data_IF_761971925144
#
_entry.id   IF_761971925144
#
_cell.length_a   1.000
_cell.length_b   1.000
_cell.length_c   1.000
_cell.angle_alpha   90.00
_cell.angle_beta   90.00
_cell.angle_gamma   90.00
#
_symmetry.space_group_name_H-M   'P 1'
#
loop_
_entity.id
_entity.type
_entity.pdbx_description
1 polymer ?
#
# COMPACT_ATOMS: atom_id res chain seq x y z
N UNK A 1 18.12 6.52 12.99
CA UNK A 1 17.04 5.30 13.04
C UNK A 1 16.44 4.85 11.94
N UNK A 2 16.54 3.87 11.87
CA UNK A 2 16.01 3.14 10.67
C UNK A 2 14.28 2.96 11.11
N UNK A 3 13.28 3.24 10.40
CA UNK A 3 12.01 2.92 10.99
C UNK A 3 11.66 1.54 10.69
N UNK A 4 10.90 0.88 12.20
CA UNK A 4 10.50 -0.22 11.41
C UNK A 4 9.10 -0.64 11.01
N UNK A 5 8.76 -1.49 10.68
CA UNK A 5 7.64 -2.01 9.40
C UNK A 5 6.60 -1.92 9.83
N UNK A 6 6.04 -2.02 10.89
CA UNK A 6 5.09 -1.25 12.22
C UNK A 6 4.76 0.14 11.83
N UNK A 7 6.06 1.24 11.84
CA UNK A 7 5.93 2.42 11.74
C UNK A 7 5.65 2.99 9.94
N UNK A 8 5.99 1.62 9.19
CA UNK A 8 6.32 2.23 7.85
C UNK A 8 4.67 1.98 7.46
N UNK A 9 4.03 0.84 8.30
CA UNK A 9 2.71 0.55 8.02
C UNK A 9 1.79 1.79 8.53
N UNK A 10 1.56 1.94 9.92
CA UNK A 10 0.97 3.39 10.24
C UNK A 10 1.32 4.02 9.17
N UNK A 11 2.33 4.92 8.78
CA UNK A 11 2.55 6.25 7.92
C UNK A 11 1.72 5.59 6.59
N UNK A 12 1.84 4.62 5.73
CA UNK A 12 1.80 4.35 4.47
C UNK A 12 -0.47 4.68 4.95
N UNK A 13 -0.81 3.74 5.81
CA UNK A 13 -2.01 3.63 5.36
C UNK A 13 -2.84 5.39 5.98
N UNK A 14 -2.16 6.15 7.04
CA UNK A 14 -2.60 7.36 7.24
C UNK A 14 -2.48 8.07 6.32
N UNK A 15 -1.00 8.02 4.98
CA UNK A 15 -0.71 8.81 4.18
C UNK A 15 -2.39 8.43 2.76
N UNK A 16 -2.40 7.26 3.02
CA UNK A 16 -3.29 6.92 2.22
C UNK A 16 -4.74 7.41 2.52
N UNK A 17 -5.10 7.33 3.54
CA UNK A 17 -6.57 8.00 4.08
C UNK A 17 -6.74 9.72 4.34
N UNK A 18 -5.08 10.34 4.14
CA UNK A 18 -5.40 11.64 4.36
C UNK A 18 -5.59 12.54 2.33
N UNK A 19 -4.67 11.07 1.83
CA UNK A 19 -4.70 11.15 0.46
C UNK A 19 -5.62 10.86 -1.01
N UNK A 20 -6.68 9.95 -0.42
CA UNK A 20 -7.59 9.59 -1.05
C UNK A 20 -8.66 9.46 0.01
N UNK A 21 -10.17 8.56 -0.62
CA UNK A 21 -11.09 8.33 -0.09
C UNK A 21 -11.22 6.88 0.67
N UNK A 22 -10.02 6.47 0.39
CA UNK A 22 -10.23 5.08 0.73
C UNK A 22 -9.47 4.97 2.46
N UNK A 23 -10.52 4.52 3.65
CA UNK A 23 -9.98 4.59 4.50
C UNK A 23 -9.28 3.37 4.78
N UNK A 24 -8.67 3.08 5.74
CA UNK A 24 -8.44 1.75 6.29
C UNK A 24 -8.83 1.83 8.24
N UNK A 25 -9.04 -0.14 8.70
CA UNK A 25 -9.36 0.11 9.79
C UNK A 25 -8.29 -0.22 10.78
N UNK A 26 -7.29 -0.54 10.20
CA UNK A 26 -6.13 -1.01 11.54
C UNK A 26 -5.05 -0.67 10.81
N UNK A 27 -3.82 -0.64 11.66
CA UNK A 27 -2.55 -1.24 10.85
C UNK A 27 -1.72 -2.15 11.02
N UNK A 28 -2.23 -3.37 10.26
CA UNK A 28 -1.67 -4.52 9.82
C UNK A 28 -1.63 -4.51 8.45
N UNK A 29 -0.70 -5.78 8.37
CA UNK A 29 -0.22 -6.11 7.03
C UNK A 29 -1.25 -6.60 6.10
N UNK A 30 -2.43 -7.15 6.70
CA UNK A 30 -3.53 -7.39 5.96
C UNK A 30 -4.12 -6.26 5.87
N UNK A 31 -4.25 -5.19 6.08
CA UNK A 31 -4.97 -3.76 5.92
C UNK A 31 -4.54 -2.68 5.08
N UNK A 32 -2.73 -3.27 5.15
CA UNK A 32 -1.81 -2.41 3.79
C UNK A 32 -2.08 -3.61 2.68
N UNK A 33 -2.53 -4.85 2.62
CA UNK A 33 -2.67 -5.37 1.17
C UNK A 33 -3.44 -5.38 0.62
N UNK A 34 -4.63 -5.13 1.66
CA UNK A 34 -5.80 -4.19 1.46
C UNK A 34 -5.86 -3.19 0.30
N UNK A 35 -5.74 -2.35 1.10
CA UNK A 35 -5.54 -1.42 0.52
C UNK A 35 -4.73 -0.88 -0.88
N UNK A 36 -3.17 -1.63 -0.87
CA UNK A 36 -2.86 -1.22 -2.12
C UNK A 36 -3.31 -1.90 -2.99
N UNK A 37 -3.98 -3.25 -3.05
CA UNK A 37 -5.27 -4.02 -3.92
C UNK A 37 -5.88 -2.88 -4.56
N UNK A 38 -6.76 -2.48 -3.61
CA UNK A 38 -8.01 -1.44 -3.99
C UNK A 38 -7.51 -0.08 -4.79
N UNK A 39 -6.78 0.60 -4.24
CA UNK A 39 -5.74 1.36 -5.02
C UNK A 39 -5.58 0.98 -6.35
N UNK A 40 -4.90 -0.67 -6.62
CA UNK A 40 -4.30 -0.95 -7.85
C UNK A 40 -5.50 -1.43 -8.82
N UNK A 41 -7.09 -2.00 -8.60
CA UNK A 41 -8.19 -1.75 -8.61
C UNK A 41 -8.68 -0.87 -9.82
N UNK A 42 -8.54 0.19 -8.79
CA UNK A 42 -8.58 2.13 -9.34
C UNK A 42 -8.34 2.32 -10.06
N UNK A 43 -6.96 1.79 -10.85
CA UNK A 43 -6.02 2.12 -11.69
C UNK A 43 -4.61 3.33 -11.17
N UNK A 44 -4.53 2.79 -9.79
CA UNK A 44 -3.46 3.79 -9.48
C UNK A 44 -1.74 3.43 -10.06
N UNK A 45 -1.71 2.44 -11.05
CA UNK A 45 -0.53 2.24 -10.92
C UNK A 45 -0.93 1.60 -12.52
N UNK A 46 0.10 1.77 -13.33
CA UNK A 46 -0.47 0.66 -15.26
C UNK A 46 0.65 -0.38 -15.02
N UNK A 47 0.62 -0.72 -14.18
CA UNK A 47 1.81 -2.35 -14.11
C UNK A 47 1.30 -3.27 -13.66
N UNK A 48 0.00 -2.96 -12.80
CA UNK A 48 -1.27 -3.15 -12.48
C UNK A 48 -1.84 -3.92 -13.73
N UNK A 49 -1.43 -5.69 -13.55
CA UNK A 49 -2.24 -6.46 -14.62
C UNK A 49 -3.68 -6.96 -14.50
N UNK A 50 -4.33 -6.80 -13.29
CA UNK A 50 -5.29 -7.11 -12.25
C UNK A 50 -4.96 -8.65 -11.62
N UNK A 51 -5.98 -8.39 -10.66
CA UNK A 51 -6.38 -10.01 -10.38
C UNK A 51 -4.36 -9.87 -8.48
N UNK A 52 -4.11 -8.91 -8.61
CA UNK A 52 -3.21 -8.65 -7.18
C UNK A 52 -2.08 -9.28 -8.22
N UNK A 53 -1.70 -9.15 -9.46
CA UNK A 53 0.05 -8.86 -10.14
C UNK A 53 0.06 -7.54 -10.52
N UNK A 54 1.36 -7.54 -10.14
CA UNK A 54 2.56 -6.24 -10.68
C UNK A 54 3.27 -6.76 -11.45
N UNK A 55 3.99 -6.59 -12.69
CA UNK A 55 4.97 -7.53 -13.51
C UNK A 55 5.32 -8.74 -12.82
N UNK A 56 4.39 -9.54 -13.34
CA UNK A 56 4.50 -11.11 -12.69
C UNK A 56 5.05 -11.72 -11.58
N UNK A 57 4.55 -10.18 -10.32
CA UNK A 57 4.78 -10.68 -8.81
C UNK A 57 3.21 -10.03 -7.97
N UNK A 58 2.83 -11.18 -7.39
CA UNK A 58 1.70 -11.26 -6.87
C UNK A 58 1.57 -10.27 -5.53
N UNK A 59 0.64 -9.63 -5.05
CA UNK A 59 0.95 -8.64 -3.70
C UNK A 59 0.76 -9.72 -2.80
N UNK A 60 0.72 -10.79 -2.43
CA UNK A 60 0.74 -11.54 -1.35
C UNK A 60 2.08 -12.19 -1.18
N UNK A 61 2.85 -12.00 -2.33
CA UNK A 61 4.49 -12.09 -2.59
C UNK A 61 5.35 -11.20 -2.22
N UNK A 62 5.09 -9.96 -2.33
CA UNK A 62 5.61 -8.70 -1.64
C UNK A 62 5.47 -8.91 -0.03
N UNK A 63 6.80 -8.07 0.68
CA UNK A 63 6.67 -7.39 1.87
C UNK A 63 5.81 -6.43 1.86
N UNK A 64 6.17 -6.42 3.55
CA UNK A 64 5.32 -5.08 3.82
C UNK A 64 5.64 -4.01 4.15
N UNK A 65 6.84 -3.90 3.66
CA UNK A 65 7.70 -3.07 4.05
C UNK A 65 7.83 -2.57 2.50
N UNK A 66 7.98 -3.26 1.34
CA UNK A 66 7.66 -2.87 0.16
C UNK A 66 6.02 -2.42 -0.63
N UNK A 67 5.85 -2.88 0.21
CA UNK A 67 4.02 -2.41 0.18
C UNK A 67 4.30 -0.88 0.76
N UNK A 68 4.06 -0.64 1.68
CA UNK A 68 4.55 0.34 2.67
C UNK A 68 5.37 1.35 1.83
N UNK A 69 6.37 1.04 1.42
CA UNK A 69 7.14 1.98 0.94
C UNK A 69 6.23 2.62 -0.51
N UNK A 70 5.78 1.86 -1.68
CA UNK A 70 4.94 2.14 -2.36
C UNK A 70 4.35 3.56 -2.33
N UNK A 71 3.61 3.30 -1.40
CA UNK A 71 2.31 3.57 -0.37
C UNK A 71 2.62 4.91 0.41
N UNK A 72 3.83 4.76 0.83
CA UNK A 72 4.70 6.11 1.43
C UNK A 72 5.50 7.36 0.01
N UNK A 73 5.79 6.69 -0.92
CA UNK A 73 6.00 7.39 -2.19
C UNK A 73 4.90 7.85 -2.82
N UNK A 74 4.04 6.97 -2.87
CA UNK A 74 2.72 7.70 -3.83
C UNK A 74 1.67 8.56 -3.04
N UNK A 75 1.28 8.26 -1.72
CA UNK A 75 0.50 9.18 -0.81
C UNK A 75 0.87 10.15 -0.06
N UNK A 76 1.86 9.12 1.12
CA UNK A 76 2.24 10.21 1.95
C UNK A 76 2.72 11.70 1.97
N UNK A 77 3.24 11.95 0.94
CA UNK A 77 3.63 13.14 0.66
C UNK A 77 3.00 14.31 -0.30
N UNK A 78 1.40 13.60 -0.59
CA UNK A 78 0.67 14.14 -1.07
C UNK A 78 -0.21 15.93 -0.38
#
# INVERSE_FOLDING_TARGET
MLKTTEQLIERALDGVELATDISHCDHSSKELRRVLFDLAEDGAWSEYEGNGYFEDVHISEMSDREIARILIRDYANA
#
